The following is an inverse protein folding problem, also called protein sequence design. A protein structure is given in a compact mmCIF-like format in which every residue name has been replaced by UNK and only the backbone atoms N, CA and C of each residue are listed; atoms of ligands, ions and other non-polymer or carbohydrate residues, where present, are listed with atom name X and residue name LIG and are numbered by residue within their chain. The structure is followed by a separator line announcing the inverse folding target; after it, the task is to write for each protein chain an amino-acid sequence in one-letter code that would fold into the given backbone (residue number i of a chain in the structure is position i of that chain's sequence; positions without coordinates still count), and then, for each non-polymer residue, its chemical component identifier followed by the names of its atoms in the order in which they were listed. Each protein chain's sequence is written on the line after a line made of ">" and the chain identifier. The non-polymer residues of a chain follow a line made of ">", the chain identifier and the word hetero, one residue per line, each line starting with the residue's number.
data_IF_143235903105
#
_entry.id   IF_143235903105
#
_cell.length_a   1.000
_cell.length_b   1.000
_cell.length_c   1.000
_cell.angle_alpha   90.00
_cell.angle_beta   90.00
_cell.angle_gamma   90.00
#
_symmetry.space_group_name_H-M   'P 1'
#
loop_
_entity.id
_entity.type
_entity.pdbx_description
1 polymer ?
#
# COMPACT_ATOMS: atom_id res chain seq x y z
N UNK A 1 14.87 11.94 4.05
CA UNK A 1 14.22 11.78 5.28
C UNK A 1 13.23 10.58 5.45
N UNK A 2 13.33 9.57 6.47
CA UNK A 2 12.95 8.45 6.61
C UNK A 2 11.14 8.41 6.49
N UNK A 3 10.56 7.85 6.26
CA UNK A 3 9.44 7.27 6.34
C UNK A 3 8.82 7.45 7.32
N UNK A 4 9.02 6.30 8.56
CA UNK A 4 8.88 6.08 9.95
C UNK A 4 8.82 7.50 10.66
N UNK A 5 10.09 8.04 10.34
CA UNK A 5 10.32 9.56 11.10
C UNK A 5 9.04 10.51 10.69
N UNK A 6 8.58 10.52 9.31
CA UNK A 6 7.53 11.59 8.73
C UNK A 6 6.23 10.91 9.38
N UNK A 7 5.92 9.52 9.09
CA UNK A 7 4.96 9.33 10.28
C UNK A 7 4.88 9.66 11.64
N UNK A 8 6.12 9.20 12.36
CA UNK A 8 5.66 9.79 13.94
C UNK A 8 5.61 11.26 13.89
N UNK A 9 6.29 12.06 13.20
CA UNK A 9 6.31 13.69 13.50
C UNK A 9 4.90 14.18 12.89
N UNK A 10 3.80 13.31 12.17
CA UNK A 10 2.57 13.80 11.97
C UNK A 10 1.79 13.18 13.09
N UNK A 11 2.04 11.85 13.68
CA UNK A 11 1.45 11.03 14.43
C UNK A 11 1.62 12.03 16.33
N UNK A 12 2.59 13.10 16.61
CA UNK A 12 2.48 13.70 17.46
C UNK A 12 1.63 14.89 17.52
N UNK A 13 1.31 15.43 16.30
CA UNK A 13 0.68 16.67 16.02
C UNK A 13 -0.97 16.52 16.27
N UNK A 14 -1.47 15.05 16.21
CA UNK A 14 -2.51 15.00 15.63
C UNK A 14 -3.29 13.96 17.43
N UNK A 15 -4.31 14.30 17.60
CA UNK A 15 -4.96 13.81 18.65
C UNK A 15 -5.40 12.34 18.08
N UNK A 16 -5.34 10.84 19.16
CA UNK A 16 -5.11 9.90 19.21
C UNK A 16 -6.30 9.39 17.82
N UNK A 17 -7.86 9.66 18.38
CA UNK A 17 -8.54 9.16 17.22
C UNK A 17 -8.35 9.82 15.61
N UNK A 18 -7.70 10.83 15.24
CA UNK A 18 -7.68 11.67 14.04
C UNK A 18 -7.06 10.66 13.15
N UNK A 19 -8.15 10.37 12.02
CA UNK A 19 -7.88 10.06 10.52
C UNK A 19 -6.98 10.83 9.69
N UNK A 20 -6.31 10.13 8.93
CA UNK A 20 -5.25 10.69 7.86
C UNK A 20 -5.95 10.06 6.75
N UNK A 21 -6.61 11.43 5.78
CA UNK A 21 -6.32 11.03 4.08
C UNK A 21 -4.95 10.60 3.51
N UNK A 22 -4.63 9.20 3.13
CA UNK A 22 -3.88 8.81 2.58
C UNK A 22 -3.96 8.68 0.77
N UNK A 23 -3.06 9.42 0.16
CA UNK A 23 -3.36 8.91 -1.46
C UNK A 23 -2.04 9.02 -1.93
N UNK A 24 -1.83 8.14 -3.22
CA UNK A 24 -0.62 8.65 -4.21
C UNK A 24 -0.74 9.89 -5.04
N UNK A 25 -2.06 10.19 -5.58
CA UNK A 25 -2.24 11.35 -6.20
C UNK A 25 -3.77 12.15 -5.76
N UNK A 26 -3.76 13.60 -5.82
CA UNK A 26 -4.91 14.40 -5.87
C UNK A 26 -5.12 15.63 -6.98
N UNK A 27 -6.30 16.44 -7.31
CA UNK A 27 -5.99 16.81 -8.20
C UNK A 27 -4.81 17.88 -8.29
N UNK A 28 -3.88 18.21 -7.09
CA UNK A 28 -2.81 19.20 -6.97
C UNK A 28 -1.62 18.19 -6.91
N UNK A 29 -1.66 17.17 -6.76
CA UNK A 29 -0.43 16.54 -7.02
C UNK A 29 -0.64 15.70 -8.22
N UNK A 30 -1.86 15.34 -8.88
CA UNK A 30 -1.19 15.33 -10.47
C UNK A 30 -0.97 16.54 -11.41
N UNK A 31 -1.76 17.67 -11.01
CA UNK A 31 -1.28 18.99 -11.65
C UNK A 31 0.07 19.10 -11.74
N UNK A 32 0.46 19.43 -10.21
CA UNK A 32 1.84 20.44 -9.96
C UNK A 32 2.82 19.05 -9.49
N UNK A 33 2.80 18.04 -8.84
CA UNK A 33 3.71 17.02 -8.47
C UNK A 33 4.06 16.17 -9.60
N UNK A 34 3.16 15.95 -10.50
CA UNK A 34 2.97 14.94 -11.65
C UNK A 34 2.79 13.27 -11.54
N UNK A 35 2.49 13.03 -9.61
CA UNK A 35 2.09 12.01 -9.43
C UNK A 35 2.02 10.81 -9.96
N UNK A 36 0.97 10.69 -10.88
CA UNK A 36 0.26 9.20 -11.70
C UNK A 36 1.32 9.02 -12.81
N UNK A 37 2.26 10.38 -13.08
CA UNK A 37 2.44 9.75 -14.74
C UNK A 37 4.29 10.11 -14.51
N UNK A 38 4.89 10.69 -13.27
CA UNK A 38 5.93 10.97 -13.40
C UNK A 38 7.13 10.84 -12.03
N UNK A 39 6.12 10.51 -10.80
CA UNK A 39 6.53 10.12 -9.87
C UNK A 39 6.13 8.72 -9.56
N UNK A 40 5.54 8.06 -9.69
CA UNK A 40 4.88 7.02 -9.49
C UNK A 40 4.39 6.43 -10.78
N UNK A 41 4.68 6.23 -11.76
CA UNK A 41 4.03 5.60 -13.42
C UNK A 41 4.36 4.04 -13.48
N UNK A 42 3.90 3.20 -13.87
CA UNK A 42 4.26 1.74 -14.29
C UNK A 42 3.67 0.85 -12.94
N UNK A 43 4.48 0.64 -12.93
CA UNK A 43 4.83 -0.78 -11.88
C UNK A 43 4.64 0.22 -10.15
N UNK A 44 5.71 0.95 -10.10
CA UNK A 44 5.88 2.06 -9.08
C UNK A 44 4.85 2.19 -8.03
N UNK A 45 3.60 2.12 -9.23
CA UNK A 45 2.38 2.76 -8.56
C UNK A 45 1.84 1.83 -7.45
N UNK A 46 2.00 0.58 -7.65
CA UNK A 46 1.47 -0.52 -7.05
C UNK A 46 1.70 -0.58 -5.45
N UNK A 47 2.73 -0.61 -5.10
CA UNK A 47 3.45 -0.63 -3.88
C UNK A 47 3.25 0.48 -2.61
N UNK A 48 2.80 1.28 -3.71
CA UNK A 48 2.66 3.09 -2.86
C UNK A 48 0.63 3.43 -2.97
N UNK A 49 0.26 2.53 -3.54
CA UNK A 49 -1.34 2.12 -3.75
C UNK A 49 -1.62 1.18 -2.27
N UNK A 50 -1.01 0.37 -2.32
CA UNK A 50 -0.96 -0.91 -1.61
C UNK A 50 -0.95 0.07 0.13
N UNK A 51 -0.18 0.43 0.07
CA UNK A 51 0.27 1.50 1.52
C UNK A 51 -0.55 2.17 1.48
N UNK A 52 -1.12 3.11 1.15
CA UNK A 52 -2.37 4.08 1.30
C UNK A 52 -3.58 3.38 1.74
N UNK A 53 -3.80 2.25 0.82
CA UNK A 53 -4.92 1.19 1.39
C UNK A 53 -5.06 0.91 2.70
N UNK A 54 -3.89 0.28 3.07
CA UNK A 54 -3.41 -0.67 4.14
C UNK A 54 -2.95 -0.04 5.48
N UNK A 55 -2.71 0.94 5.53
CA UNK A 55 -1.84 1.99 6.47
C UNK A 55 -2.80 2.57 8.20
N UNK A 56 -1.93 2.80 8.53
CA UNK A 56 -2.55 2.43 9.90
C UNK A 56 -3.63 3.81 9.99
N UNK A 57 -4.61 4.00 11.12
CA UNK A 57 -5.09 5.59 10.98
C UNK A 57 -5.88 6.17 9.40
N UNK A 58 -5.91 5.33 8.57
CA UNK A 58 -6.17 5.79 7.39
C UNK A 58 -6.84 5.75 6.79
N UNK A 59 -7.94 6.81 5.86
CA UNK A 59 -8.79 7.29 5.28
C UNK A 59 -8.07 6.99 3.62
N UNK A 60 -8.20 6.16 2.50
CA UNK A 60 -7.42 5.92 1.68
C UNK A 60 -8.20 6.97 0.71
N UNK A 61 -7.51 7.78 -0.21
CA UNK A 61 -8.51 7.76 -1.67
C UNK A 61 -7.84 7.94 -2.66
N UNK A 62 -8.68 7.24 -3.64
CA UNK A 62 -8.20 7.02 -4.68
C UNK A 62 -8.70 8.11 -5.76
N UNK A 63 -8.03 8.90 -6.83
CA UNK A 63 -8.01 9.95 -7.38
C UNK A 63 -8.46 9.77 -9.02
N UNK A 64 -9.68 9.99 -9.05
CA UNK A 64 -10.45 9.83 -10.63
C UNK A 64 -9.19 9.72 -11.36
N UNK A 65 -9.56 8.57 -12.28
CA UNK A 65 -8.68 8.04 -12.83
C UNK A 65 -7.32 6.98 -13.38
N UNK A 66 -6.76 6.66 -11.46
CA UNK A 66 -6.05 5.95 -11.19
C UNK A 66 -6.53 4.52 -11.19
N UNK A 67 -7.61 4.09 -11.52
CA UNK A 67 -7.94 2.43 -12.21
C UNK A 67 -7.76 2.56 -13.57
N UNK A 68 -7.97 3.73 -14.23
CA UNK A 68 -7.33 3.34 -15.83
C UNK A 68 -6.46 2.56 -16.46
N UNK A 69 -5.25 3.39 -16.16
CA UNK A 69 -4.20 4.44 -14.84
C UNK A 69 -4.59 5.37 -16.64
N UNK A 70 -5.05 6.72 -16.17
CA UNK A 70 -4.40 8.10 -16.62
C UNK A 70 -3.55 8.59 -16.12
N UNK A 71 -2.62 8.77 -17.27
CA UNK A 71 -1.05 9.09 -17.13
C UNK A 71 -0.76 10.45 -17.53
N UNK A 72 -1.43 11.52 -17.48
CA UNK A 72 -1.40 12.63 -18.03
C UNK A 72 -1.84 13.60 -16.83
N UNK A 73 -1.24 14.43 -16.50
CA UNK A 73 -1.55 16.13 -15.72
C UNK A 73 -3.47 16.49 -16.31
N UNK A 74 -4.16 16.66 -15.37
CA UNK A 74 -5.12 17.19 -15.65
C UNK A 74 -5.11 18.59 -15.14
N UNK A 75 -6.04 19.63 -16.73
CA UNK A 75 -6.17 20.90 -16.28
C UNK A 75 -6.73 21.61 -15.12
N UNK A 76 -5.60 22.54 -14.34
CA UNK A 76 -6.15 23.41 -12.77
C UNK A 76 -7.02 23.94 -13.20
N UNK A 77 -7.39 24.95 -14.08
CA UNK A 77 -8.03 26.18 -13.99
C UNK A 77 -9.60 26.14 -15.34
N UNK A 78 -9.09 24.90 -16.36
CA UNK A 78 -9.60 24.50 -17.24
C UNK A 78 -10.90 23.87 -17.02
N UNK A 79 -11.93 23.58 -17.67
CA UNK A 79 -12.58 21.79 -18.28
C UNK A 79 -11.36 21.18 -18.53
N UNK A 80 -11.72 19.49 -18.32
CA UNK A 80 -10.80 18.56 -18.54
C UNK A 80 -11.98 17.24 -18.36
N UNK A 81 -11.32 16.10 -19.53
CA UNK A 81 -11.63 15.29 -19.76
C UNK A 81 -10.99 14.16 -18.99
N UNK A 82 -11.45 13.21 -18.19
CA UNK A 82 -10.67 11.73 -17.61
C UNK A 82 -11.22 10.97 -19.04
N UNK A 83 -10.20 10.18 -19.66
CA UNK A 83 -10.75 9.23 -20.53
C UNK A 83 -11.02 7.89 -19.73
N UNK A 84 -11.89 6.95 -19.54
CA UNK A 84 -12.27 6.06 -19.19
C UNK A 84 -12.77 5.46 -19.92
N UNK A 85 -12.30 3.36 -19.60
CA UNK A 85 -13.26 2.72 -20.49
C UNK A 85 -12.40 0.85 -20.31
N UNK A 86 -10.72 1.68 -20.01
CA UNK A 86 -10.14 0.23 -20.03
C UNK A 86 -9.90 -0.34 -18.32
N UNK A 87 -9.97 0.12 -17.58
CA UNK A 87 -10.12 -0.17 -15.94
C UNK A 87 -9.03 -1.26 -15.61
N UNK A 88 -7.64 -0.97 -15.84
CA UNK A 88 -6.36 -1.53 -15.88
C UNK A 88 -6.53 -2.03 -14.55
N UNK A 89 -6.72 -1.46 -13.72
CA UNK A 89 -6.36 -1.14 -12.31
C UNK A 89 -7.49 -1.79 -11.34
N UNK A 90 -8.66 -1.59 -12.42
CA UNK A 90 -10.09 -1.88 -11.43
C UNK A 90 -9.49 -2.99 -10.31
N UNK A 91 -9.75 -4.20 -10.85
CA UNK A 91 -9.11 -5.74 -10.15
C UNK A 91 -8.44 -5.47 -8.72
N UNK A 92 -7.63 -4.38 -9.15
CA UNK A 92 -6.28 -4.30 -8.21
C UNK A 92 -6.89 -3.48 -6.99
N UNK A 93 -7.67 -2.38 -7.33
CA UNK A 93 -8.50 -1.50 -6.34
C UNK A 93 -9.47 -2.17 -5.28
N UNK A 94 -10.37 -3.10 -6.28
CA UNK A 94 -11.42 -4.00 -5.75
C UNK A 94 -11.01 -4.81 -4.82
N UNK A 95 -9.62 -5.39 -4.93
CA UNK A 95 -9.20 -6.22 -3.79
C UNK A 95 -8.85 -5.47 -3.01
N UNK A 96 -7.80 -4.15 -2.82
CA UNK A 96 -7.53 -3.83 -1.61
C UNK A 96 -8.95 -3.32 -0.57
N UNK A 97 -9.78 -2.36 -1.67
CA UNK A 97 -11.14 -1.68 -0.91
C UNK A 97 -12.30 -3.27 -0.70
N UNK A 98 -12.45 -3.77 -0.99
CA UNK A 98 -12.83 -5.59 -0.24
C UNK A 98 -12.13 -6.16 1.16
N UNK A 99 -11.04 -6.01 1.10
CA UNK A 99 -10.00 -6.55 2.24
C UNK A 99 -10.52 -5.38 3.22
N UNK A 100 -10.08 -3.94 2.91
CA UNK A 100 -10.25 -2.75 4.19
C UNK A 100 -11.74 -2.90 4.40
N UNK A 101 -12.93 -3.36 3.78
CA UNK A 101 -14.08 -3.27 4.09
C UNK A 101 -14.63 -4.80 4.96
N UNK A 102 -13.96 -6.03 4.86
CA UNK A 102 -14.17 -6.71 5.31
C UNK A 102 -13.10 -7.06 6.88
N UNK A 103 -11.98 -7.07 6.38
CA UNK A 103 -10.91 -7.24 7.32
C UNK A 103 -10.71 -6.30 8.29
N UNK A 104 -11.29 -6.75 9.81
CA UNK A 104 -11.24 -5.48 11.18
C UNK A 104 -9.73 -5.48 11.40
N UNK A 105 -8.42 -5.80 10.65
CA UNK A 105 -7.68 -6.12 11.13
C UNK A 105 -6.81 -4.83 10.26
N UNK A 106 -7.88 -3.68 9.34
CA UNK A 106 -8.08 -2.90 8.24
C UNK A 106 -8.46 -1.23 8.78
N UNK A 107 -9.58 -1.67 10.52
CA UNK A 107 -9.81 -0.79 10.66
C UNK A 107 -8.99 0.04 11.46
N UNK A 108 -9.64 1.60 11.88
CA UNK A 108 -8.59 2.10 11.74
C UNK A 108 -8.29 2.38 13.51
N UNK A 109 -8.64 1.94 13.98
CA UNK A 109 -7.55 1.45 15.34
C UNK A 109 -7.21 -0.18 15.77
N UNK A 110 -7.31 -0.70 14.40
CA UNK A 110 -6.07 -2.03 14.71
C UNK A 110 -4.64 -0.99 14.50
N UNK A 111 -3.79 -2.11 15.43
CA UNK A 111 -2.77 -1.98 16.07
C UNK A 111 -1.83 -2.08 14.17
N UNK A 112 -0.85 -1.43 14.56
CA UNK A 112 0.47 -1.26 13.74
C UNK A 112 1.88 -1.58 14.26
N UNK A 113 2.25 -2.70 13.31
CA UNK A 113 4.07 -3.43 13.72
C UNK A 113 4.69 -3.28 12.63
N UNK A 114 5.67 -2.05 12.85
CA UNK A 114 6.60 -2.75 11.71
C UNK A 114 7.53 -3.79 11.86
N UNK A 115 8.15 -4.80 10.53
CA UNK A 115 8.48 -6.13 10.61
C UNK A 115 9.59 -5.57 9.73
N UNK A 116 10.82 -6.24 10.03
CA UNK A 116 11.89 -6.39 9.54
C UNK A 116 11.65 -8.04 8.29
N UNK A 117 11.59 -7.67 7.18
CA UNK A 117 11.27 -8.74 5.86
C UNK A 117 12.31 -8.27 4.87
N UNK A 118 13.87 -7.89 4.84
CA UNK A 118 14.88 -7.94 4.21
C UNK A 118 15.58 -6.76 4.37
N UNK A 119 16.08 -5.97 3.31
CA UNK A 119 16.99 -4.66 3.36
C UNK A 119 15.78 -3.70 3.94
N UNK A 120 15.94 -2.89 4.75
CA UNK A 120 15.03 -1.95 5.41
C UNK A 120 15.01 -0.76 3.77
N UNK A 121 16.25 -0.58 3.55
CA UNK A 121 16.18 0.66 2.96
C UNK A 121 15.34 0.28 1.58
N UNK A 122 15.34 -0.69 1.09
CA UNK A 122 13.97 -0.76 -0.20
C UNK A 122 13.06 -1.86 0.10
N UNK A 123 12.85 -2.42 1.29
CA UNK A 123 11.47 -3.19 1.35
C UNK A 123 11.03 -2.25 2.83
N UNK A 124 9.62 -2.36 2.69
CA UNK A 124 8.72 -2.11 4.07
C UNK A 124 7.45 -2.82 4.30
N UNK A 125 7.75 -3.30 5.32
CA UNK A 125 6.92 -4.51 6.06
C UNK A 125 6.39 -4.13 7.59
N UNK A 126 5.03 -4.10 7.27
CA UNK A 126 4.10 -4.43 8.60
C UNK A 126 3.23 -5.22 8.93
N UNK A 127 2.94 -5.70 9.93
CA UNK A 127 1.23 -6.68 9.91
C UNK A 127 0.74 -4.96 10.96
N UNK A 128 -1.13 -5.72 10.41
CA UNK A 128 -2.03 -4.83 11.08
C UNK A 128 -2.92 -5.71 11.48
N UNK A 129 -2.80 -5.62 13.02
CA UNK A 129 -4.09 -6.65 13.73
C UNK A 129 -5.08 -6.15 14.12
N UNK A 130 -6.21 -6.73 14.63
CA UNK A 130 -7.26 -6.45 15.76
C UNK A 130 -8.16 -7.61 15.93
N UNK A 131 -7.90 -8.38 17.06
CA UNK A 131 -7.80 -9.73 17.55
C UNK A 131 -7.82 -10.70 17.11
N UNK A 132 -8.15 -11.91 16.38
CA UNK A 132 -7.43 -12.69 15.32
C UNK A 132 -7.17 -12.38 14.27
N UNK A 133 -8.12 -11.35 13.73
CA UNK A 133 -7.77 -11.32 12.44
C UNK A 133 -5.99 -9.70 12.15
N UNK A 134 -5.43 -10.47 11.01
CA UNK A 134 -3.87 -10.11 10.80
C UNK A 134 -3.79 -10.28 9.31
N UNK A 135 -3.00 -9.02 8.90
CA UNK A 135 -2.72 -8.60 7.71
C UNK A 135 -1.14 -8.32 8.01
N UNK A 136 -0.74 -8.61 6.85
CA UNK A 136 1.16 -8.84 6.54
C UNK A 136 1.28 -8.18 5.40
N UNK A 137 1.56 -6.77 5.19
CA UNK A 137 1.92 -6.58 4.36
C UNK A 137 3.44 -6.31 3.77
N UNK A 138 4.08 -6.38 2.39
CA UNK A 138 5.31 -6.50 2.57
C UNK A 138 5.50 -5.52 1.00
N UNK A 139 6.71 -4.72 1.49
CA UNK A 139 6.57 -3.52 -0.03
C UNK A 139 8.04 -3.72 -0.45
N UNK A 140 8.29 -3.67 -2.09
CA UNK A 140 9.69 -3.40 -2.30
C UNK A 140 9.37 -2.06 -3.01
N UNK A 141 9.98 -1.04 -2.48
CA UNK A 141 9.77 0.51 -2.96
C UNK A 141 11.08 0.61 -3.89
N UNK A 142 11.83 -0.08 -4.21
CA UNK A 142 13.34 -0.38 -5.17
C UNK A 142 12.93 -0.91 -6.90
N UNK A 143 13.65 -0.52 -7.95
CA UNK A 143 13.71 -0.86 -8.89
C UNK A 143 14.64 -2.32 -9.28
N UNK A 144 14.54 -3.15 -7.90
CA UNK A 144 15.56 -3.80 -7.90
C UNK A 144 14.37 -5.08 -7.79
N UNK A 145 15.39 -6.46 -7.98
CA UNK A 145 14.45 -7.35 -6.67
C UNK A 145 15.41 -7.40 -5.54
N UNK A 146 14.26 -7.81 -4.50
CA UNK A 146 15.16 -8.26 -3.41
C UNK A 146 14.72 -9.35 -2.66
N UNK A 147 15.39 -9.82 -1.98
CA UNK A 147 15.22 -11.00 -1.07
C UNK A 147 14.57 -10.66 0.03
N UNK A 148 13.31 -11.58 0.61
CA UNK A 148 12.73 -11.27 1.61
C UNK A 148 12.74 -12.63 2.82
N UNK A 149 12.61 -12.20 4.07
CA UNK A 149 13.00 -13.02 4.60
C UNK A 149 12.06 -12.52 6.20
N UNK A 150 11.35 -13.13 6.50
CA UNK A 150 10.57 -12.28 8.05
C UNK A 150 11.12 -13.31 9.10
N UNK A 151 11.78 -12.29 9.96
CA UNK A 151 12.65 -12.53 11.28
C UNK A 151 11.80 -12.99 12.08
N UNK A 152 10.28 -12.23 12.48
CA UNK A 152 9.46 -12.23 13.57
C UNK A 152 8.89 -13.36 13.51
N UNK A 153 8.97 -14.66 14.09
CA UNK A 153 8.38 -15.96 13.93
C UNK A 153 6.81 -16.51 14.65
N UNK A 154 6.59 -14.92 15.14
CA UNK A 154 4.87 -15.28 15.48
C UNK A 154 4.31 -14.87 14.47
N UNK A 155 5.01 -14.75 13.15
CA UNK A 155 4.41 -14.53 11.48
C UNK A 155 4.19 -15.96 10.77
N UNK A 156 4.71 -17.02 11.29
CA UNK A 156 5.24 -18.29 10.70
C UNK A 156 3.87 -19.02 10.61
N UNK A 157 3.47 -19.45 9.52
CA UNK A 157 2.41 -20.19 9.24
C UNK A 157 1.94 -20.02 8.19
N UNK A 158 0.56 -20.76 7.55
CA UNK A 158 0.32 -20.56 6.59
C UNK A 158 -1.25 -19.33 6.49
N UNK A 159 -0.17 -18.50 5.33
CA UNK A 159 -0.90 -17.29 4.95
C UNK A 159 -1.73 -17.12 3.56
N UNK A 160 -2.32 -16.09 3.39
CA UNK A 160 -3.12 -16.31 1.89
C UNK A 160 -3.00 -14.75 1.85
N UNK A 161 -2.48 -15.30 0.13
CA UNK A 161 -1.87 -13.87 -0.88
C UNK A 161 -3.26 -13.29 -0.98
N UNK A 162 -4.10 -11.93 -0.87
CA UNK A 162 -5.59 -11.28 -1.68
C UNK A 162 -5.00 -11.43 -2.82
N UNK A 163 -3.89 -10.99 -3.34
CA UNK A 163 -4.10 -11.15 -5.27
C UNK A 163 -3.95 -12.10 -5.65
N UNK A 164 -3.29 -13.33 -5.42
CA UNK A 164 -2.81 -14.31 -6.62
C UNK A 164 -3.83 -15.37 -6.14
N UNK A 165 -4.41 -15.16 -4.82
CA UNK A 165 -5.60 -16.34 -4.28
C UNK A 165 -4.50 -17.42 -3.78
N UNK A 166 -3.55 -17.62 -3.64
CA UNK A 166 -2.65 -18.42 -3.23
C UNK A 166 -2.28 -18.59 -1.85
N UNK A 167 -2.46 -19.66 -0.95
CA UNK A 167 -1.53 -20.05 0.12
C UNK A 167 -0.13 -20.53 0.27
N UNK A 168 1.18 -19.58 1.06
CA UNK A 168 1.33 -19.98 1.60
C UNK A 168 2.16 -19.74 2.63
N UNK A 169 3.49 -21.19 3.48
CA UNK A 169 4.30 -21.09 4.29
C UNK A 169 4.78 -20.24 4.30
N UNK A 170 4.93 -19.10 5.19
CA UNK A 170 5.76 -18.16 5.73
C UNK A 170 6.57 -19.09 6.78
N UNK A 171 7.87 -18.68 6.65
CA UNK A 171 8.96 -19.51 7.55
C UNK A 171 10.00 -19.02 7.41
N UNK A 172 11.75 -19.39 8.21
CA UNK A 172 12.48 -18.87 7.94
C UNK A 172 12.96 -18.56 6.59
N UNK A 173 12.54 -19.33 6.00
CA UNK A 173 12.68 -19.45 4.14
C UNK A 173 12.69 -18.34 3.23
N UNK A 174 13.91 -17.99 2.76
CA UNK A 174 13.68 -16.54 1.98
C UNK A 174 13.37 -16.66 0.38
N UNK A 175 12.37 -15.80 0.06
CA UNK A 175 11.58 -15.80 -1.22
C UNK A 175 12.22 -14.56 -2.02
N UNK A 176 12.17 -14.36 -3.35
CA UNK A 176 12.06 -13.37 -4.27
C UNK A 176 11.10 -12.75 -4.46
N UNK A 177 11.40 -11.10 -4.12
CA UNK A 177 10.09 -10.41 -4.49
C UNK A 177 10.88 -9.49 -5.96
N UNK A 178 9.92 -8.98 -6.92
CA UNK A 178 10.56 -8.50 -7.76
C UNK A 178 10.21 -6.97 -7.21
N UNK A 179 10.99 -6.34 -8.89
CA UNK A 179 11.06 -4.56 -8.92
C UNK A 179 9.80 -4.14 -8.40
N UNK A 180 9.59 -3.13 -7.37
CA UNK A 180 8.25 -2.54 -7.32
C UNK A 180 6.82 -3.63 -7.09
N UNK A 181 7.69 -5.25 -6.37
CA UNK A 181 6.54 -5.75 -5.66
C UNK A 181 6.00 -5.29 -4.48
N UNK A 182 5.21 -5.94 -4.62
CA UNK A 182 4.10 -5.96 -3.21
C UNK A 182 3.30 -7.09 -2.46
N UNK A 183 2.94 -7.89 -1.34
CA UNK A 183 2.46 -8.45 -1.33
C UNK A 183 1.38 -8.13 -0.05
N UNK A 184 0.41 -8.37 -0.11
CA UNK A 184 -0.62 -8.37 1.30
C UNK A 184 -1.64 -9.95 1.63
N UNK A 185 -0.87 -10.45 2.82
CA UNK A 185 -1.42 -11.61 3.34
C UNK A 185 -2.26 -11.30 4.73
N UNK A 186 -3.76 -12.51 4.30
CA UNK A 186 -4.27 -12.82 5.88
C UNK A 186 -4.41 -14.21 6.47
N UNK A 187 -4.18 -14.15 7.37
CA UNK A 187 -3.90 -14.96 8.45
C UNK A 187 -5.42 -15.99 8.88
#
# INVERSE_FOLDING_TARGET
>A
MDFDSALNRTDKDFPANALRMFFTSNHDENTWNKADYETTPGAKHAPFAVMTQTMKRSIPLIYSGQEEPFLRAIRFFDKDTITLGNYQRENFYSVLLHLRKVNPALAANASFKKVTAGNEDAVYAYVRQNGKNKVLVILNWSDKEQTIKIADKTLYGNIHNVFTNNTQNVSAKEWKMKPWGYAVYVY
#
